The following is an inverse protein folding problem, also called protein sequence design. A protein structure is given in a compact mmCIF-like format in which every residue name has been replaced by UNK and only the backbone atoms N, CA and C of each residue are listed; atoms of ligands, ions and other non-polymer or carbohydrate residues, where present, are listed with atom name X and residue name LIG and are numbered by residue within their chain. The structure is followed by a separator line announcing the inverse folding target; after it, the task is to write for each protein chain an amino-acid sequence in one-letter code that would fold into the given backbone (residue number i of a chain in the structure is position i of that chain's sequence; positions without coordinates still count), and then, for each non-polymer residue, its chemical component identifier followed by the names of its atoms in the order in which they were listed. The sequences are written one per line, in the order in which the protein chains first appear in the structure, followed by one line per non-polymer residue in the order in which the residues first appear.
data_IF_005705494082
#
_entry.id   IF_005705494082
#
_cell.length_a   1.000
_cell.length_b   1.000
_cell.length_c   1.000
_cell.angle_alpha   90.00
_cell.angle_beta   90.00
_cell.angle_gamma   90.00
#
_symmetry.space_group_name_H-M   'P 1'
#
loop_
_entity.id
_entity.type
_entity.pdbx_description
1 polymer ?
#
# COMPACT_ATOMS: atom_id res chain seq x y z
N UNK A 1 6.07 0.81 23.15
CA UNK A 1 6.97 -0.06 22.54
C UNK A 1 6.33 -0.86 21.47
N UNK A 2 6.87 -0.46 20.11
CA UNK A 2 6.11 -1.35 18.75
C UNK A 2 6.29 -2.92 18.98
N UNK A 3 5.33 -3.24 18.58
CA UNK A 3 4.33 -4.12 18.57
C UNK A 3 5.54 -5.47 17.24
N UNK A 4 5.52 -6.67 17.05
CA UNK A 4 6.31 -7.48 16.12
C UNK A 4 5.40 -7.14 15.08
N UNK A 5 3.99 -7.24 14.90
CA UNK A 5 3.43 -7.11 14.11
C UNK A 5 3.38 -5.67 13.34
N UNK A 6 3.58 -5.12 13.81
CA UNK A 6 3.77 -3.00 13.22
C UNK A 6 4.97 -2.93 12.90
N UNK A 7 6.14 -3.96 13.17
CA UNK A 7 7.10 -3.81 12.65
C UNK A 7 7.24 -4.14 11.51
N UNK A 8 6.76 -5.43 11.57
CA UNK A 8 6.29 -6.35 9.87
C UNK A 8 5.47 -5.31 9.06
N UNK A 9 4.42 -4.75 9.21
CA UNK A 9 3.46 -3.84 8.42
C UNK A 9 4.50 -2.81 8.13
N UNK A 10 5.39 -2.15 8.90
CA UNK A 10 6.51 -1.37 8.53
C UNK A 10 7.03 -1.59 7.58
N UNK A 11 7.94 -2.89 7.19
CA UNK A 11 8.63 -3.09 6.68
C UNK A 11 7.86 -3.92 5.19
N UNK A 12 6.78 -4.12 5.21
CA UNK A 12 5.99 -4.46 4.25
C UNK A 12 5.81 -3.10 3.66
N UNK A 13 5.44 -2.03 4.23
CA UNK A 13 4.76 -0.80 3.38
C UNK A 13 6.30 -0.11 2.89
N UNK A 14 7.37 -0.18 3.36
CA UNK A 14 8.72 -0.14 2.56
C UNK A 14 8.86 -0.87 1.49
N UNK A 15 8.98 -2.14 1.51
CA UNK A 15 8.93 -2.66 1.00
C UNK A 15 8.39 -2.75 -0.71
N UNK A 16 7.23 -2.57 -0.54
CA UNK A 16 5.98 -2.09 -1.31
C UNK A 16 6.38 -0.99 -1.96
N UNK A 17 6.77 0.47 -1.20
CA UNK A 17 6.98 1.62 -1.99
C UNK A 17 8.53 1.36 -2.81
N UNK A 18 9.40 0.23 -1.91
CA UNK A 18 10.78 0.57 -2.90
C UNK A 18 10.57 -0.24 -4.31
N UNK A 19 9.57 -1.51 -4.19
CA UNK A 19 9.25 -2.15 -5.67
C UNK A 19 8.25 -0.95 -6.44
N UNK A 20 7.37 -0.16 -5.59
CA UNK A 20 7.30 0.97 -6.54
C UNK A 20 7.91 1.62 -6.98
N UNK A 21 9.17 2.16 -6.72
CA UNK A 21 10.44 2.96 -7.08
C UNK A 21 11.24 1.79 -8.20
N UNK A 22 11.31 0.55 -7.97
CA UNK A 22 11.78 0.06 -9.08
C UNK A 22 11.16 -0.07 -10.17
N UNK A 23 9.85 0.06 -10.45
CA UNK A 23 8.62 -0.05 -11.89
C UNK A 23 9.44 1.54 -12.61
N UNK A 24 9.82 2.24 -11.86
CA UNK A 24 10.28 3.33 -12.69
C UNK A 24 11.53 3.43 -13.69
N UNK A 25 12.65 2.43 -13.15
CA UNK A 25 13.60 1.63 -13.67
C UNK A 25 13.54 1.19 -14.94
N UNK A 26 12.62 0.25 -15.20
CA UNK A 26 12.07 -0.52 -16.33
C UNK A 26 11.20 0.27 -17.82
N UNK A 27 10.82 1.69 -17.61
CA UNK A 27 10.34 2.38 -18.59
C UNK A 27 11.10 2.91 -19.35
N UNK A 28 11.37 2.26 -20.39
CA UNK A 28 11.79 2.85 -22.04
C UNK A 28 11.51 4.00 -22.44
N UNK A 29 11.86 4.72 -23.46
CA UNK A 29 11.28 5.92 -23.54
C UNK A 29 10.56 5.68 -25.07
N UNK A 30 8.99 5.55 -24.35
CA UNK A 30 8.09 5.56 -25.67
C UNK A 30 7.65 6.65 -26.00
N UNK A 31 7.29 6.37 -27.64
CA UNK A 31 7.02 7.66 -28.53
C UNK A 31 6.05 8.90 -27.83
N UNK A 32 6.01 9.76 -28.06
CA UNK A 32 5.35 11.05 -28.00
C UNK A 32 3.92 11.19 -27.62
N UNK A 33 3.11 10.39 -27.43
CA UNK A 33 1.32 10.04 -27.34
C UNK A 33 1.47 8.69 -26.17
N UNK A 34 1.95 8.47 -26.20
CA UNK A 34 2.25 7.34 -25.20
C UNK A 34 3.06 7.92 -23.68
N UNK A 35 3.91 8.87 -24.07
CA UNK A 35 4.53 9.88 -23.23
C UNK A 35 4.14 10.20 -22.08
N UNK A 36 2.60 10.82 -22.08
CA UNK A 36 1.74 11.34 -21.03
C UNK A 36 1.23 10.54 -20.06
N UNK A 37 0.69 9.41 -20.65
CA UNK A 37 0.28 8.35 -19.85
C UNK A 37 1.11 7.85 -19.13
N UNK A 38 2.37 7.19 -19.65
CA UNK A 38 3.47 6.90 -19.17
C UNK A 38 4.12 7.66 -17.95
N UNK A 39 3.94 8.72 -18.01
CA UNK A 39 4.45 9.94 -17.30
C UNK A 39 3.05 10.04 -16.08
N UNK A 40 1.84 9.97 -16.06
CA UNK A 40 0.99 10.04 -15.33
C UNK A 40 1.03 8.56 -14.34
N UNK A 41 1.63 7.40 -14.42
CA UNK A 41 1.40 6.88 -14.13
C UNK A 41 2.36 6.31 -13.76
N UNK A 42 4.05 7.00 -13.96
CA UNK A 42 5.29 6.77 -13.03
C UNK A 42 4.73 8.40 -11.87
N UNK A 43 4.09 9.01 -12.40
CA UNK A 43 3.64 9.99 -11.01
C UNK A 43 2.85 9.54 -9.92
N UNK A 44 2.02 8.54 -10.32
CA UNK A 44 1.10 7.85 -9.40
C UNK A 44 1.93 7.38 -8.60
N UNK A 45 2.62 6.55 -9.11
CA UNK A 45 3.57 5.10 -8.71
C UNK A 45 4.41 6.09 -7.42
N UNK A 46 5.23 7.17 -8.04
CA UNK A 46 6.05 7.78 -6.77
C UNK A 46 5.25 8.50 -5.88
N UNK A 47 4.06 9.32 -6.03
CA UNK A 47 2.85 9.79 -5.19
C UNK A 47 2.31 8.47 -4.16
N UNK A 48 2.12 7.46 -4.51
CA UNK A 48 2.15 6.16 -3.68
C UNK A 48 3.03 5.76 -2.70
N UNK A 49 3.89 5.69 -3.81
CA UNK A 49 5.73 5.58 -2.79
C UNK A 49 5.84 6.10 -1.39
N UNK A 50 5.89 7.15 -1.62
CA UNK A 50 6.07 8.74 -1.42
C UNK A 50 5.16 8.53 -0.35
N UNK A 51 3.38 8.46 -0.15
CA UNK A 51 2.24 8.18 0.88
C UNK A 51 2.85 7.10 1.58
N UNK A 52 3.29 5.74 1.49
CA UNK A 52 3.51 4.26 1.76
C UNK A 52 4.33 4.39 2.80
N UNK A 53 5.54 5.36 2.04
CA UNK A 53 7.22 5.78 2.94
C UNK A 53 6.73 6.15 4.38
N UNK A 54 5.58 7.49 3.93
CA UNK A 54 5.37 8.77 4.79
C UNK A 54 4.17 7.63 5.83
N UNK A 55 3.73 6.89 5.52
CA UNK A 55 2.55 6.11 6.50
C UNK A 55 3.54 5.48 7.30
N UNK A 56 4.61 4.89 6.81
CA UNK A 56 5.87 4.28 7.97
C UNK A 56 6.23 4.98 9.01
N UNK A 57 6.26 6.54 9.04
CA UNK A 57 5.88 7.56 10.18
C UNK A 57 5.24 8.07 10.78
N UNK A 58 4.02 8.06 9.94
CA UNK A 58 2.40 8.61 10.62
C UNK A 58 1.60 7.58 10.91
N UNK A 59 1.19 7.26 11.89
CA UNK A 59 0.86 5.97 12.67
C UNK A 59 -0.72 6.51 12.16
N UNK A 60 -1.14 7.10 12.29
CA UNK A 60 -2.46 7.93 12.32
C UNK A 60 -3.12 8.05 10.97
N UNK A 61 -2.47 7.89 9.72
CA UNK A 61 -3.01 7.92 8.22
C UNK A 61 -2.66 6.93 8.10
N UNK A 62 -2.09 5.84 8.72
CA UNK A 62 -1.57 4.00 7.77
C UNK A 62 -2.83 3.49 7.42
N UNK A 63 -4.20 3.85 7.90
CA UNK A 63 -5.22 3.10 7.35
C UNK A 63 -5.68 4.08 5.75
N UNK A 64 -5.57 4.97 6.05
CA UNK A 64 -6.59 5.97 4.75
C UNK A 64 -5.44 5.80 3.49
N UNK A 65 -3.92 5.80 3.87
CA UNK A 65 -2.89 6.07 2.83
C UNK A 65 -2.98 4.44 2.16
N UNK A 66 -2.95 3.10 2.90
CA UNK A 66 -3.45 1.68 2.71
C UNK A 66 -4.79 1.41 2.05
N UNK A 67 -6.25 2.30 1.96
CA UNK A 67 -6.64 1.94 1.28
C UNK A 67 -6.76 2.85 -0.07
N UNK A 68 -6.54 3.92 0.11
CA UNK A 68 -6.34 4.69 -1.09
C UNK A 68 -5.40 4.17 -2.14
N UNK A 69 -3.90 3.57 -1.40
CA UNK A 69 -2.65 2.76 -2.49
C UNK A 69 -3.36 1.54 -3.04
N UNK A 70 -4.41 0.61 -2.33
CA UNK A 70 -5.21 -0.48 -2.74
C UNK A 70 -5.76 0.11 -3.57
N UNK A 71 -6.93 0.84 -3.48
CA UNK A 71 -7.83 1.50 -4.93
C UNK A 71 -7.38 1.97 -5.91
N UNK A 72 -5.95 2.59 -5.74
CA UNK A 72 -5.05 3.05 -7.02
C UNK A 72 -4.55 1.73 -7.41
N UNK A 73 -3.98 0.53 -6.99
CA UNK A 73 -3.61 -0.32 -7.23
C UNK A 73 -4.51 -0.96 -8.28
N UNK A 74 -5.55 -1.53 -7.30
CA UNK A 74 -6.97 -2.35 -7.85
C UNK A 74 -7.22 -1.51 -9.22
N UNK A 75 -7.12 -0.31 -9.48
CA UNK A 75 -7.84 0.49 -10.41
C UNK A 75 -7.00 -0.09 -11.46
N UNK A 76 -5.72 0.28 -11.56
CA UNK A 76 -4.18 0.18 -12.50
C UNK A 76 -4.72 -1.24 -13.17
N UNK A 77 -4.65 -2.19 -12.37
CA UNK A 77 -5.22 -3.87 -12.37
C UNK A 77 -6.60 -4.01 -13.46
N UNK A 78 -7.68 -3.23 -12.75
CA UNK A 78 -8.83 -3.38 -13.87
C UNK A 78 -8.58 -2.65 -15.27
N UNK A 79 -8.34 -1.60 -15.19
CA UNK A 79 -7.44 -0.67 -16.54
C UNK A 79 -6.49 -1.94 -17.24
N UNK A 80 -5.53 -2.29 -16.54
CA UNK A 80 -4.87 -3.42 -17.39
C UNK A 80 -5.24 -4.22 -17.74
N UNK A 81 -6.40 -5.44 -17.60
CA UNK A 81 -7.19 -6.72 -17.91
C UNK A 81 -7.82 -5.91 -19.37
N UNK A 82 -8.44 -4.79 -18.61
CA UNK A 82 -9.25 -4.85 -19.84
C UNK A 82 -8.22 -3.71 -21.02
N UNK A 83 -7.28 -3.99 -21.62
CA UNK A 83 -6.01 -3.62 -22.01
C UNK A 83 -5.17 -4.72 -22.73
N UNK A 84 -5.64 -5.48 -23.45
CA UNK A 84 -4.53 -6.60 -23.50
C UNK A 84 -2.97 -6.78 -23.90
N UNK A 85 -2.83 -5.00 -24.49
CA UNK A 85 -1.45 -4.69 -24.55
C UNK A 85 -0.23 -4.74 -23.18
N UNK A 86 -1.65 -4.07 -22.26
CA UNK A 86 -0.92 -3.97 -21.00
C UNK A 86 -0.79 -5.32 -20.18
N UNK A 87 -1.67 -6.27 -20.43
CA UNK A 87 -2.00 -7.43 -19.05
C UNK A 87 -1.12 -8.06 -18.98
N UNK A 88 -0.17 -8.23 -20.29
CA UNK A 88 0.87 -9.23 -20.05
C UNK A 88 1.85 -8.74 -19.38
N UNK A 89 2.08 -6.97 -19.03
CA UNK A 89 3.40 -6.84 -18.35
C UNK A 89 3.95 -7.15 -17.08
N UNK A 90 5.09 -7.24 -16.94
CA UNK A 90 5.93 -7.90 -15.68
C UNK A 90 5.32 -7.05 -14.63
N UNK A 91 5.28 -5.79 -14.42
CA UNK A 91 4.57 -4.64 -13.74
C UNK A 91 3.22 -5.02 -13.09
N UNK A 92 2.24 -5.55 -14.22
CA UNK A 92 1.15 -6.06 -13.27
C UNK A 92 0.88 -7.21 -12.85
N UNK A 93 2.24 -7.86 -12.39
CA UNK A 93 2.51 -9.35 -11.65
C UNK A 93 2.60 -8.18 -10.49
N UNK A 94 3.84 -7.25 -10.65
CA UNK A 94 4.49 -6.71 -9.64
C UNK A 94 3.65 -5.97 -9.10
N UNK A 95 1.99 -5.15 -9.17
CA UNK A 95 1.09 -4.52 -8.87
C UNK A 95 0.23 -5.45 -7.62
N UNK A 96 -0.12 -7.08 -8.26
CA UNK A 96 -0.58 -8.10 -8.01
C UNK A 96 0.13 -8.30 -6.46
N UNK A 97 1.51 -8.56 -6.50
CA UNK A 97 2.05 -8.85 -5.12
C UNK A 97 2.38 -7.72 -4.33
N UNK A 98 2.10 -6.24 -4.45
CA UNK A 98 2.39 -5.28 -3.85
C UNK A 98 0.60 -5.00 -3.34
N UNK A 99 -0.89 -5.29 -4.19
CA UNK A 99 -1.76 -5.52 -3.66
C UNK A 99 -1.57 -6.86 -2.08
N UNK A 100 -1.17 -7.74 -3.03
CA UNK A 100 -1.24 -8.63 -1.43
C UNK A 100 -0.36 -8.46 -0.40
N UNK A 101 0.81 -7.66 -0.42
CA UNK A 101 1.83 -7.34 0.75
C UNK A 101 0.66 -5.70 1.73
N UNK A 102 0.11 -4.98 0.83
CA UNK A 102 -1.00 -4.25 1.73
C UNK A 102 -2.03 -4.58 2.17
N UNK A 103 -2.62 -5.82 1.72
CA UNK A 103 -3.37 -6.37 2.67
C UNK A 103 -3.37 -7.27 3.07
N UNK A 104 -2.01 -8.21 3.44
CA UNK A 104 -1.46 -8.77 4.70
C UNK A 104 -1.14 -7.66 5.62
N UNK A 105 -0.72 -6.01 5.55
CA UNK A 105 -0.30 -4.97 5.97
C UNK A 105 -1.31 -4.71 6.82
N UNK A 106 -2.13 -4.53 5.76
CA UNK A 106 -3.74 -3.67 6.52
C UNK A 106 -4.24 -4.56 7.71
N UNK A 107 -4.32 -6.15 7.49
CA UNK A 107 -5.16 -7.18 8.37
C UNK A 107 -4.32 -7.37 9.08
N UNK A 108 -2.72 -6.97 9.29
CA UNK A 108 -1.55 -7.03 10.43
C UNK A 108 -1.78 -5.71 11.29
N UNK A 109 -2.36 -4.64 11.14
CA UNK A 109 -2.38 -3.29 11.62
C UNK A 109 -4.08 -3.45 11.98
N UNK A 110 -4.90 -3.96 11.29
CA UNK A 110 -6.39 -4.37 11.94
C UNK A 110 -6.34 -5.46 13.16
N UNK A 111 -5.45 -6.66 12.76
CA UNK A 111 -5.57 -7.25 14.28
C UNK A 111 -4.93 -6.52 15.51
N UNK A 112 -3.97 -5.70 15.49
CA UNK A 112 -2.72 -4.77 16.29
C UNK A 112 -4.14 -3.48 17.03
N UNK A 113 -4.79 -3.09 16.33
CA UNK A 113 -5.69 -2.52 17.09
C UNK A 113 -7.10 -2.92 17.47
N UNK A 114 -7.38 -4.14 16.76
CA UNK A 114 -8.58 -4.84 17.45
C UNK A 114 -7.91 -5.28 18.88
N UNK A 115 -6.77 -5.74 19.05
CA UNK A 115 -5.83 -6.24 20.28
C UNK A 115 -5.84 -5.35 21.34
N UNK A 116 -5.31 -3.76 20.79
CA UNK A 116 -5.32 -2.56 22.23
C UNK A 116 -6.66 -2.12 22.70
N UNK A 117 -7.89 -2.46 21.55
CA UNK A 117 -9.03 -2.07 21.89
C UNK A 117 -9.83 -3.03 23.06
N UNK A 118 -9.21 -3.96 23.12
CA UNK A 118 -9.50 -5.15 24.06
C UNK A 118 -9.13 -4.89 25.56
N UNK A 119 -7.52 -4.90 25.24
CA UNK A 119 -7.20 -4.32 26.54
C UNK A 119 -7.32 -2.82 26.92
N UNK A 120 -7.40 -1.58 26.19
CA UNK A 120 -8.43 -0.68 26.92
C UNK A 120 -9.73 -0.34 27.16
N UNK A 121 -10.53 -1.79 26.72
CA UNK A 121 -11.66 -1.44 27.56
C UNK A 121 -11.58 -1.63 29.28
N UNK A 122 -12.29 -0.50 29.34
CA UNK A 122 -12.05 -0.05 31.03
C UNK A 122 -12.68 -0.44 31.61
N UNK A 123 -12.08 -2.01 32.32
CA UNK A 123 -11.93 -3.04 33.55
C UNK A 123 -13.65 -1.95 33.91
N UNK A 124 -14.87 -2.88 34.00
CA UNK A 124 -15.85 -2.12 34.89
C UNK A 124 -15.37 -2.00 36.58
N UNK A 125 -15.14 -1.00 36.98
CA UNK A 125 -14.88 -0.87 38.37
C UNK A 125 -15.45 -1.31 38.89
N UNK A 126 -15.18 -2.55 39.46
CA UNK A 126 -16.12 -2.94 40.37
C UNK A 126 -16.72 -1.60 41.00
N UNK A 127 -18.32 -1.52 41.31
CA UNK A 127 -18.53 -0.63 41.98
C UNK A 127 -17.71 -0.66 43.91
N UNK A 128 -16.95 0.19 44.15
CA UNK A 128 -17.21 -0.09 45.62
C UNK A 128 -17.95 0.71 45.79
N UNK A 129 -18.97 0.70 46.72
CA UNK A 129 -19.55 1.68 47.62
C UNK A 129 -21.12 0.98 47.04
#
# INVERSE_FOLDING_TARGET
MDTLPERVARALLLAVGLLSLMTLWETAPAGDAVLVSLLHQQFLSVLIAAALIGAVHFRGIQLPVLAAALLSKAGFIAISLLTPDLAVRPVVYLDLIGIAALLGAGALLLRAKRHQARWDSPMPRCLEA
#
